data_IF_647240635544
#
_entry.id   IF_647240635544
#
_cell.length_a   1.000
_cell.length_b   1.000
_cell.length_c   1.000
_cell.angle_alpha   90.00
_cell.angle_beta   90.00
_cell.angle_gamma   90.00
#
_symmetry.space_group_name_H-M   'P 1'
#
loop_
_entity.id
_entity.type
_entity.pdbx_description
1 polymer ?
#
# COMPACT_ATOMS: atom_id res chain seq x y z
N UNK A 1 1.53 34.67 -14.42
CA UNK A 1 0.97 33.62 -14.28
C UNK A 1 1.60 32.44 -13.33
N UNK A 2 1.12 32.21 -12.16
CA UNK A 2 2.20 31.35 -11.13
C UNK A 2 1.81 30.43 -11.39
N UNK A 3 2.32 29.22 -11.92
CA UNK A 3 2.01 27.95 -12.04
C UNK A 3 1.37 27.07 -10.87
N UNK A 4 0.69 26.83 -10.40
CA UNK A 4 0.26 25.86 -9.18
C UNK A 4 1.17 25.05 -9.11
N UNK A 5 1.96 25.07 -7.87
CA UNK A 5 3.17 24.38 -7.52
C UNK A 5 2.51 22.67 -7.31
N UNK A 6 1.27 22.75 -7.18
CA UNK A 6 0.42 21.39 -7.37
C UNK A 6 0.26 20.57 -8.07
N UNK A 7 0.31 21.54 -9.54
CA UNK A 7 -0.05 20.70 -10.60
C UNK A 7 1.23 19.70 -11.15
N UNK A 8 2.67 20.11 -10.37
CA UNK A 8 3.96 19.59 -10.49
C UNK A 8 4.17 18.42 -9.68
N UNK A 9 3.65 18.22 -8.85
CA UNK A 9 3.62 17.00 -7.60
C UNK A 9 2.62 16.48 -8.36
N UNK A 10 1.10 16.50 -8.57
CA UNK A 10 0.24 15.48 -9.47
C UNK A 10 0.88 14.89 -10.66
N UNK A 11 1.41 15.24 -11.52
CA UNK A 11 2.23 14.89 -12.56
C UNK A 11 3.31 13.69 -12.18
N UNK A 12 3.82 14.08 -11.35
CA UNK A 12 5.11 13.36 -10.76
C UNK A 12 4.49 12.06 -10.07
N UNK A 13 3.76 12.46 -9.30
CA UNK A 13 2.62 11.38 -8.79
C UNK A 13 2.10 10.38 -9.44
N UNK A 14 1.77 10.73 -10.47
CA UNK A 14 1.27 10.19 -11.85
C UNK A 14 2.01 9.03 -12.60
N UNK A 15 3.31 10.11 -12.72
CA UNK A 15 4.39 8.75 -13.47
C UNK A 15 4.62 7.86 -12.38
N UNK A 16 4.74 8.31 -11.05
CA UNK A 16 4.73 7.34 -10.10
C UNK A 16 4.34 5.94 -9.84
N UNK A 17 2.69 6.55 -9.78
CA UNK A 17 1.56 5.16 -10.15
C UNK A 17 1.85 4.34 -11.18
N UNK A 18 1.43 4.25 -12.38
CA UNK A 18 1.54 4.58 -13.72
C UNK A 18 3.05 3.65 -13.87
N UNK A 19 3.92 3.35 -13.35
CA UNK A 19 5.27 2.74 -13.66
C UNK A 19 5.02 1.60 -12.21
N UNK A 20 4.33 1.58 -10.94
CA UNK A 20 4.19 0.85 -10.22
C UNK A 20 3.03 0.35 -10.15
N UNK A 21 2.21 0.83 -10.61
CA UNK A 21 0.96 -0.64 -11.43
C UNK A 21 1.25 -1.34 -12.54
N UNK A 22 2.22 -1.16 -13.43
CA UNK A 22 2.49 -1.77 -14.74
C UNK A 22 4.02 -3.10 -14.24
N UNK A 23 3.79 -2.88 -12.91
CA UNK A 23 4.75 -4.47 -12.10
C UNK A 23 3.73 -5.31 -11.78
N UNK A 24 2.28 -4.87 -11.87
CA UNK A 24 1.41 -5.79 -11.55
C UNK A 24 0.98 -5.91 -9.95
N UNK A 25 1.88 -5.27 -9.29
CA UNK A 25 1.16 -4.98 -7.85
C UNK A 25 -0.27 -4.86 -7.83
N UNK A 26 -1.51 -5.19 -6.96
CA UNK A 26 -2.74 -4.63 -6.69
C UNK A 26 -2.43 -3.63 -6.11
N UNK A 27 -1.20 -3.30 -4.98
CA UNK A 27 -1.38 -1.62 -4.49
C UNK A 27 -1.22 -0.49 -5.57
N UNK A 28 -0.26 -1.23 -6.56
CA UNK A 28 0.39 0.01 -7.61
C UNK A 28 -1.04 -0.04 -8.57
N UNK A 29 -1.84 -0.46 -8.50
CA UNK A 29 -3.09 -0.59 -9.05
C UNK A 29 -3.85 0.00 -8.63
N UNK A 30 -4.07 0.06 -7.54
CA UNK A 30 -5.37 0.61 -6.80
C UNK A 30 -4.75 2.23 -6.57
N UNK A 31 -3.33 2.62 -6.09
CA UNK A 31 -3.20 3.73 -6.34
C UNK A 31 -2.98 4.69 -7.49
N UNK A 32 -3.36 4.05 -8.62
CA UNK A 32 -3.18 4.44 -9.66
C UNK A 32 -4.73 5.06 -10.14
N UNK A 33 -5.80 4.43 -9.47
CA UNK A 33 -6.82 5.14 -9.43
C UNK A 33 -7.34 6.11 -8.86
N UNK A 34 -6.33 6.46 -7.54
CA UNK A 34 -6.64 7.53 -7.37
C UNK A 34 -7.14 8.85 -8.04
N UNK A 35 -8.15 9.58 -7.42
CA UNK A 35 -8.15 10.38 -8.93
C UNK A 35 -7.67 11.91 -8.88
N UNK A 36 -7.45 12.69 -9.92
CA UNK A 36 -6.50 13.73 -9.48
C UNK A 36 -7.38 14.80 -8.56
N UNK A 37 -8.43 14.60 -8.60
CA UNK A 37 -9.35 15.80 -7.43
C UNK A 37 -8.72 15.25 -6.34
N UNK A 38 -8.62 14.04 -5.64
CA UNK A 38 -8.11 13.47 -4.19
C UNK A 38 -6.55 13.99 -4.44
N UNK A 39 -6.03 14.02 -5.56
CA UNK A 39 -4.44 14.19 -5.06
C UNK A 39 -3.90 15.52 -5.08
N UNK A 40 -5.31 16.46 -5.60
CA UNK A 40 -5.65 17.96 -5.78
C UNK A 40 -5.93 18.35 -4.07
N UNK A 41 -6.55 17.74 -3.80
CA UNK A 41 -7.30 18.21 -2.01
C UNK A 41 -6.09 17.52 -1.09
N UNK A 42 -5.17 16.54 -1.45
CA UNK A 42 -4.22 15.95 -0.88
C UNK A 42 -2.89 17.07 -0.39
N UNK A 43 -2.74 17.28 -1.83
CA UNK A 43 -1.39 18.22 -2.39
C UNK A 43 -2.01 19.39 -1.65
N UNK A 44 -3.10 20.20 -1.49
CA UNK A 44 -3.55 21.90 -1.43
C UNK A 44 -3.44 21.62 0.46
N UNK A 45 -3.87 20.60 1.02
CA UNK A 45 -3.55 20.39 2.05
C UNK A 45 -2.69 20.48 2.78
N UNK A 46 -1.92 19.34 2.34
CA UNK A 46 -0.29 19.38 2.67
C UNK A 46 0.71 20.97 2.66
N UNK A 47 0.11 21.70 1.88
CA UNK A 47 0.39 23.19 1.64
C UNK A 47 -0.15 24.19 3.06
N UNK A 48 -1.29 23.73 2.85
CA UNK A 48 -2.24 24.44 4.29
C UNK A 48 -1.33 24.29 5.62
N UNK A 49 -0.96 22.67 5.87
CA UNK A 49 -0.14 22.48 6.65
C UNK A 49 0.65 22.82 7.10
N UNK A 50 1.46 23.25 5.98
CA UNK A 50 3.04 24.22 6.05
C UNK A 50 4.00 22.71 5.99
N UNK A 51 3.36 21.54 5.15
CA UNK A 51 4.49 20.35 5.08
C UNK A 51 4.91 20.43 3.73
N UNK A 52 5.94 20.37 3.42
CA UNK A 52 6.49 19.63 2.21
C UNK A 52 6.59 18.26 1.82
N UNK A 53 6.61 17.75 3.10
CA UNK A 53 6.52 15.87 2.77
C UNK A 53 5.57 15.98 3.88
N UNK A 54 4.77 14.18 3.33
CA UNK A 54 4.60 13.31 5.12
C UNK A 54 5.83 12.85 5.64
N UNK A 55 6.03 13.55 6.57
CA UNK A 55 7.46 12.28 7.12
C UNK A 55 7.08 11.99 8.59
N UNK A 56 6.11 11.74 9.36
CA UNK A 56 5.82 11.06 10.55
C UNK A 56 7.06 10.68 11.55
N UNK A 57 7.72 11.67 12.31
CA UNK A 57 9.05 11.01 13.63
C UNK A 57 8.58 9.92 14.18
N UNK A 58 9.21 8.30 13.52
CA UNK A 58 9.11 6.96 14.31
C UNK A 58 9.69 6.91 15.29
N UNK A 59 11.03 8.13 15.26
CA UNK A 59 11.60 7.80 16.95
C UNK A 59 11.45 8.49 17.93
N UNK A 60 10.39 9.82 17.98
CA UNK A 60 9.79 10.15 18.79
C UNK A 60 8.53 9.37 19.17
N UNK A 61 7.80 10.46 19.96
CA UNK A 61 6.31 9.29 20.87
C UNK A 61 5.62 10.29 19.69
N UNK A 62 4.43 9.06 19.59
CA UNK A 62 3.26 9.33 18.85
C UNK A 62 2.41 10.32 19.56
N UNK A 63 2.64 11.15 20.62
CA UNK A 63 2.06 11.94 20.94
C UNK A 63 2.49 13.62 20.70
N UNK A 64 3.87 13.37 20.12
CA UNK A 64 4.52 14.58 20.02
C UNK A 64 3.98 15.89 19.26
N UNK A 65 4.15 17.43 19.68
CA UNK A 65 3.70 17.69 18.51
C UNK A 65 3.63 17.76 16.63
N UNK A 66 4.75 17.41 16.97
CA UNK A 66 5.27 16.94 15.12
C UNK A 66 4.04 16.06 14.81
N UNK A 67 4.36 14.68 15.23
CA UNK A 67 3.73 13.71 15.02
C UNK A 67 2.17 14.05 14.98
N UNK A 68 1.65 14.83 15.87
CA UNK A 68 0.01 14.88 16.28
C UNK A 68 -0.19 16.01 15.11
N UNK A 69 0.61 16.51 14.59
CA UNK A 69 0.06 17.53 13.15
C UNK A 69 -0.03 16.42 11.96
N UNK A 70 1.07 15.36 11.61
CA UNK A 70 0.91 14.38 10.49
C UNK A 70 0.07 13.71 10.69
N UNK A 71 -0.47 13.28 11.84
CA UNK A 71 -1.49 12.39 11.93
C UNK A 71 -3.02 13.43 11.82
N UNK A 72 -3.17 14.88 12.25
CA UNK A 72 -3.76 15.70 12.10
C UNK A 72 -4.27 15.67 10.31
N UNK A 73 -3.34 16.28 9.63
CA UNK A 73 -3.11 15.92 8.36
C UNK A 73 -3.96 14.89 7.50
N UNK A 74 -3.22 13.74 8.07
CA UNK A 74 -3.89 12.58 7.18
C UNK A 74 -4.63 12.27 7.63
N UNK A 75 -5.55 12.15 8.89
CA UNK A 75 -7.21 11.79 9.27
C UNK A 75 -7.90 12.91 8.32
N UNK A 76 -7.78 13.99 8.49
CA UNK A 76 -8.20 15.34 7.58
C UNK A 76 -8.51 15.16 6.12
N UNK A 77 -7.22 15.32 5.40
CA UNK A 77 -7.05 14.92 3.86
C UNK A 77 -7.76 13.30 3.48
N UNK A 78 -8.13 12.51 4.46
CA UNK A 78 -8.25 11.24 3.96
C UNK A 78 -9.81 11.76 3.67
N UNK A 79 -10.17 12.27 5.27
CA UNK A 79 -11.91 12.80 5.06
C UNK A 79 -12.57 13.32 4.13
N UNK A 80 -11.50 14.10 3.89
CA UNK A 80 -11.85 15.43 2.95
C UNK A 80 -11.95 14.60 1.50
N UNK A 81 -10.80 13.55 1.63
CA UNK A 81 -11.39 12.96 0.24
C UNK A 81 -12.05 11.68 -0.33
N UNK A 82 -12.63 11.56 0.77
CA UNK A 82 -13.72 10.41 0.80
C UNK A 82 -15.28 11.37 0.58
N UNK A 83 -15.07 12.60 1.07
CA UNK A 83 -16.27 13.53 1.32
C UNK A 83 -16.81 13.97 -0.04
N UNK A 84 -15.95 14.16 -0.63
CA UNK A 84 -15.44 14.39 -2.14
C UNK A 84 -15.92 13.35 -3.14
N UNK A 85 -16.02 11.83 -2.82
CA UNK A 85 -16.07 10.67 -3.75
C UNK A 85 -14.79 10.05 -3.78
N UNK A 86 -13.77 10.35 -3.22
CA UNK A 86 -12.09 9.85 -3.64
C UNK A 86 -12.69 8.71 -2.37
N UNK A 87 -12.17 7.23 -3.23
CA UNK A 87 -12.07 5.92 -2.64
C UNK A 87 -12.99 5.52 -2.44
N UNK A 88 -14.37 5.76 -3.45
CA UNK A 88 -15.35 4.92 -3.33
C UNK A 88 -15.29 3.50 -3.50
N UNK A 89 -14.60 2.88 -4.42
CA UNK A 89 -13.84 1.76 -5.15
C UNK A 89 -13.84 0.97 -4.35
N UNK A 90 -13.00 1.41 -2.88
CA UNK A 90 -12.88 1.38 -1.60
C UNK A 90 -14.11 0.12 -1.25
N UNK A 91 -15.48 0.90 -1.20
CA UNK A 91 -16.44 0.28 -0.33
C UNK A 91 -16.60 1.35 1.23
N UNK A 92 -16.08 2.54 0.87
CA UNK A 92 -15.71 3.48 2.45
C UNK A 92 -17.41 3.78 2.75
N UNK A 93 -17.58 3.60 3.95
CA UNK A 93 -18.29 3.56 5.13
C UNK A 93 -18.40 4.95 5.72
N UNK A 94 -19.44 6.13 5.41
CA UNK A 94 -19.25 7.52 5.83
C UNK A 94 -18.95 7.65 7.16
N UNK A 95 -20.28 6.77 7.80
CA UNK A 95 -19.71 6.84 9.49
C UNK A 95 -18.62 6.60 10.20
N UNK A 96 -17.88 5.38 9.49
CA UNK A 96 -16.63 5.33 9.81
C UNK A 96 -15.55 6.75 9.76
N UNK A 97 -15.58 6.47 7.96
CA UNK A 97 -14.76 8.12 7.65
C UNK A 97 -14.85 9.32 8.87
N UNK A 98 -16.23 9.34 8.92
CA UNK A 98 -16.51 10.74 10.00
C UNK A 98 -16.23 10.77 10.91
N UNK A 99 -15.79 9.51 11.60
CA UNK A 99 -15.51 9.52 12.97
C UNK A 99 -13.62 9.43 13.30
N UNK A 100 -13.47 10.62 13.65
CA UNK A 100 -12.05 10.79 13.47
C UNK A 100 -11.20 10.40 14.65
N UNK A 101 -11.86 9.73 16.00
CA UNK A 101 -10.68 9.24 16.78
C UNK A 101 -10.99 8.02 16.15
N UNK A 102 -11.98 7.07 15.73
CA UNK A 102 -11.37 6.03 14.52
C UNK A 102 -10.41 5.73 13.64
N UNK A 103 -10.31 7.16 13.14
CA UNK A 103 -9.73 7.19 11.37
C UNK A 103 -8.14 7.71 12.28
N UNK A 104 -7.89 8.31 13.79
CA UNK A 104 -6.50 8.60 14.57
C UNK A 104 -6.33 7.05 15.24
N UNK A 105 -7.34 6.56 15.59
CA UNK A 105 -6.60 4.66 15.81
C UNK A 105 -5.90 4.26 14.80
N UNK A 106 -6.54 4.08 13.48
CA UNK A 106 -6.17 3.84 12.86
C UNK A 106 -5.12 3.65 11.73
N UNK A 107 -4.81 5.21 12.04
CA UNK A 107 -3.83 5.63 11.81
C UNK A 107 -2.40 4.98 13.01
N UNK A 108 -2.63 5.32 13.87
CA UNK A 108 -1.31 5.20 14.86
C UNK A 108 -1.10 3.96 14.82
N UNK A 109 -2.18 3.11 14.86
CA UNK A 109 -2.10 1.52 14.47
C UNK A 109 -0.70 1.15 13.21
N UNK A 110 -1.27 1.97 12.13
CA UNK A 110 -0.41 1.55 10.96
C UNK A 110 0.92 2.64 11.20
N UNK A 111 0.93 3.44 11.53
CA UNK A 111 2.34 4.38 11.46
C UNK A 111 3.36 3.91 12.81
N UNK A 112 2.62 4.05 13.90
CA UNK A 112 3.69 3.54 15.15
C UNK A 112 3.53 2.24 15.12
N UNK A 113 2.98 1.54 15.25
CA UNK A 113 2.99 -0.01 14.82
C UNK A 113 3.44 -0.29 13.88
N UNK A 114 2.68 -0.64 12.69
CA UNK A 114 3.19 -1.20 11.22
C UNK A 114 4.29 -1.00 10.89
N UNK A 115 4.56 0.49 10.33
CA UNK A 115 5.97 1.83 9.55
C UNK A 115 7.01 1.53 10.74
N UNK A 116 6.30 1.33 11.87
CA UNK A 116 7.94 1.88 13.33
C UNK A 116 8.27 0.60 13.21
N UNK A 117 7.72 -0.81 13.53
CA UNK A 117 8.27 -2.09 13.39
C UNK A 117 9.32 -2.28 11.85
N UNK A 118 8.63 -2.22 10.98
CA UNK A 118 9.25 -1.88 9.47
C UNK A 118 10.67 -1.11 9.60
N UNK A 119 10.72 -0.13 10.39
CA UNK A 119 11.88 1.31 10.35
C UNK A 119 12.66 0.78 11.53
N UNK A 120 12.19 -0.44 12.46
CA UNK A 120 12.96 -0.59 13.87
C UNK A 120 14.29 -1.94 12.98
N UNK A 121 13.18 -2.59 12.11
CA UNK A 121 13.82 -3.85 11.50
C UNK A 121 14.81 -3.35 10.89
N UNK A 122 14.55 -2.73 9.68
CA UNK A 122 15.57 -2.22 8.39
C UNK A 122 16.79 -0.96 9.33
N UNK A 123 16.57 -0.90 10.38
CA UNK A 123 17.63 -0.18 11.09
C UNK A 123 18.50 -1.51 11.98
N UNK A 124 18.48 -2.17 12.43
CA UNK A 124 18.75 -3.06 13.00
C UNK A 124 19.63 -4.29 11.95
N UNK A 125 18.45 -4.79 10.85
CA UNK A 125 19.40 -5.54 9.75
C UNK A 125 19.15 -4.92 8.19
N UNK A 126 19.53 -4.23 7.67
CA UNK A 126 19.65 -3.94 6.69
C UNK A 126 19.51 -4.89 5.27
N UNK A 127 18.25 -4.39 4.47
CA UNK A 127 17.73 -4.98 3.85
C UNK A 127 17.03 -6.09 4.12
N UNK A 128 16.68 -6.71 5.09
CA UNK A 128 15.79 -7.68 5.84
C UNK A 128 14.35 -7.45 5.16
N UNK A 129 13.69 -6.38 4.89
CA UNK A 129 12.45 -5.90 4.71
C UNK A 129 12.56 -6.50 2.49
N UNK A 130 13.67 -6.09 2.49
CA UNK A 130 13.69 -6.66 0.42
C UNK A 130 13.93 -7.95 0.94
N UNK A 131 14.78 -8.82 1.65
CA UNK A 131 14.70 -10.40 1.41
C UNK A 131 13.48 -10.87 2.00
N UNK A 132 13.11 -10.30 2.60
CA UNK A 132 11.33 -11.01 2.72
C UNK A 132 10.42 -10.57 1.70
N UNK A 133 10.18 -9.75 1.07
CA UNK A 133 10.00 -9.08 0.31
C UNK A 133 10.01 -10.61 -0.86
N UNK A 134 11.74 -10.36 -1.27
CA UNK A 134 11.75 -11.48 -2.65
C UNK A 134 11.49 -13.01 -2.27
N UNK A 135 11.78 -13.34 -0.90
CA UNK A 135 11.22 -15.09 -0.32
C UNK A 135 9.61 -14.82 -0.13
N UNK A 136 8.84 -13.89 0.06
CA UNK A 136 7.32 -13.60 -0.53
C UNK A 136 7.48 -13.87 -1.84
N UNK A 137 8.06 -13.64 -2.88
CA UNK A 137 7.63 -13.56 -3.79
C UNK A 137 8.06 -14.92 -4.73
N UNK A 138 9.12 -15.33 -4.00
CA UNK A 138 9.33 -16.61 -4.42
C UNK A 138 8.50 -17.96 -4.22
N UNK A 139 7.83 -17.80 -2.47
CA UNK A 139 6.44 -18.36 -2.38
C UNK A 139 5.26 -18.42 -3.28
N UNK A 140 5.31 -16.80 -3.76
CA UNK A 140 3.57 -16.94 -4.28
C UNK A 140 4.33 -17.48 -5.74
N UNK A 141 5.51 -17.31 -6.86
CA UNK A 141 5.84 -18.00 -7.63
C UNK A 141 5.74 -19.73 -7.90
N UNK A 142 5.63 -20.24 -6.62
CA UNK A 142 5.71 -21.82 -6.31
C UNK A 142 4.43 -22.22 -6.04
N UNK A 143 3.42 -21.38 -5.44
CA UNK A 143 2.13 -21.55 -5.33
C UNK A 143 1.16 -21.56 -6.90
N UNK A 144 1.59 -20.32 -7.56
CA UNK A 144 1.08 -20.15 -9.03
C UNK A 144 1.41 -21.46 -9.72
N UNK A 145 2.86 -21.66 -10.01
CA UNK A 145 3.15 -22.89 -10.70
C UNK A 145 2.54 -24.36 -10.34
N UNK A 146 2.39 -24.31 -8.91
CA UNK A 146 1.33 -25.88 -8.32
C UNK A 146 0.24 -25.89 -8.74
N UNK A 147 -0.34 -24.72 -8.94
CA UNK A 147 -1.95 -24.14 -9.18
C UNK A 147 -1.67 -24.48 -10.60
N UNK A 148 -0.89 -24.00 -11.43
CA UNK A 148 -1.01 -24.08 -13.04
C UNK A 148 -0.60 -25.65 -13.63
N UNK A 149 0.44 -26.01 -12.77
CA UNK A 149 0.05 -27.63 -12.81
C UNK A 149 -0.78 -27.93 -12.70
N UNK A 150 -1.62 -28.66 -11.26
CA UNK A 150 -2.85 -28.50 -11.24
C UNK A 150 -3.85 -29.01 -12.30
N UNK A 151 -4.37 -27.68 -12.24
CA UNK A 151 -4.91 -27.27 -14.15
C UNK A 151 -4.92 -27.60 -14.83
N UNK A 152 -3.42 -28.06 -15.17
CA UNK A 152 -3.32 -28.77 -16.82
C UNK A 152 -3.68 -30.01 -16.33
N UNK A 153 -3.25 -31.12 -15.64
CA UNK A 153 -3.21 -32.32 -15.47
C UNK A 153 -4.22 -32.67 -15.09
N UNK A 154 -5.37 -31.79 -14.50
CA UNK A 154 -6.93 -32.08 -14.76
C UNK A 154 -7.80 -32.09 -15.77
N UNK A 155 -7.12 -30.85 -16.66
CA UNK A 155 -7.45 -30.78 -17.83
C UNK A 155 -7.49 -31.66 -19.28
N UNK A 156 -6.16 -32.07 -18.70
CA UNK A 156 -5.79 -33.80 -19.79
C UNK A 156 -6.39 -34.86 -19.23
N UNK A 157 -7.43 -34.99 -18.16
CA UNK A 157 -8.02 -36.12 -17.47
C UNK A 157 -6.44 -37.25 -17.22
N UNK A 158 -5.99 -36.47 -16.35
CA UNK A 158 -4.76 -37.34 -15.68
C UNK A 158 -5.36 -37.96 -14.32
N UNK A 159 -5.06 -39.34 -13.86
CA UNK A 159 -5.57 -39.66 -12.51
C UNK A 159 -5.28 -38.71 -10.91
N UNK A 160 -5.95 -39.01 -10.21
CA UNK A 160 -5.93 -37.94 -9.42
C UNK A 160 -4.54 -38.21 -7.83
N UNK A 161 -4.49 -39.34 -8.16
CA UNK A 161 -3.13 -39.69 -7.69
C UNK A 161 -1.91 -39.16 -8.19
N UNK A 162 -1.70 -38.64 -9.87
CA UNK A 162 -0.81 -38.13 -10.23
C UNK A 162 -1.06 -36.66 -10.01
N UNK A 163 -2.07 -36.07 -10.00
CA UNK A 163 -2.43 -34.39 -9.35
C UNK A 163 -2.32 -34.57 -8.22
N UNK A 164 -2.75 -35.20 -7.22
CA UNK A 164 -2.25 -34.99 -5.56
C UNK A 164 -0.93 -34.33 -5.53
N UNK A 165 0.26 -35.64 -6.41
CA UNK A 165 1.03 -35.67 -6.08
C UNK A 165 2.28 -34.47 -6.45
N UNK A 166 1.44 -33.72 -7.10
CA UNK A 166 2.31 -32.31 -7.98
C UNK A 166 1.47 -30.93 -7.41
N UNK A 167 0.79 -31.21 -6.97
CA UNK A 167 0.04 -30.07 -6.02
C UNK A 167 0.45 -29.25 -4.97
N UNK A 168 1.35 -30.12 -4.55
CA UNK A 168 2.20 -29.48 -3.38
C UNK A 168 2.92 -28.24 -3.71
N UNK A 169 2.91 -27.05 -2.78
CA UNK A 169 3.80 -25.85 -3.15
C UNK A 169 5.62 -26.24 -3.08
N UNK A 170 5.47 -27.62 -2.69
CA UNK A 170 6.97 -27.39 -1.93
C UNK A 170 7.67 -28.44 -3.03
N UNK A 171 6.86 -29.08 -3.70
CA UNK A 171 7.61 -29.74 -5.11
C UNK A 171 7.67 -28.85 -6.10
N UNK A 172 7.81 -27.33 -5.93
CA UNK A 172 8.20 -26.94 -7.06
C UNK A 172 9.26 -26.15 -6.84
N UNK A 173 10.62 -26.56 -7.26
CA UNK A 173 12.07 -25.93 -6.67
C UNK A 173 12.64 -24.86 -7.87
N UNK A 174 11.60 -25.16 -9.18
CA UNK A 174 12.34 -24.35 -10.61
C UNK A 174 12.11 -23.35 -10.58
N UNK A 175 11.53 -22.21 -9.63
CA UNK A 175 11.08 -21.00 -9.64
C UNK A 175 12.06 -20.04 -8.42
N UNK A 176 12.89 -20.56 -8.51
CA UNK A 176 13.96 -19.57 -7.53
C UNK A 176 14.25 -18.77 -7.95
#
# INVERSE_FOLDING_TARGET
PAQQPHLQHIQAARTHFHNNAATGNSLGKDIARVEDLTLRILFSMMNQYGFETWCPDLSDSPSSLYNNAHRAFAVDSFQQACMMGGYLWFGVIPEQYQDTFLLAKIYDSYVFGTLKDKARKEARDPGALERRQEANLIGKRRRSLAANRELFLRTNGYPDRVIKAVAGSYCASEDE
#
